data_IF_938735641652
#
_entry.id   IF_938735641652
#
_cell.length_a   1.000
_cell.length_b   1.000
_cell.length_c   1.000
_cell.angle_alpha   90.00
_cell.angle_beta   90.00
_cell.angle_gamma   90.00
#
_symmetry.space_group_name_H-M   'P 1'
#
loop_
_entity.id
_entity.type
_entity.pdbx_description
1 polymer ?
#
# COMPACT_ATOMS: atom_id res chain seq x y z
N UNK A 1 -37.32 -38.07 10.85
CA UNK A 1 -36.35 -36.88 10.77
C UNK A 1 -35.43 -37.34 9.61
N UNK A 2 -35.01 -38.35 8.64
CA UNK A 2 -34.23 -38.24 7.96
C UNK A 2 -34.22 -37.58 6.50
N UNK A 3 -35.11 -36.67 6.18
CA UNK A 3 -35.15 -35.74 5.57
C UNK A 3 -34.14 -35.02 5.40
N UNK A 4 -33.16 -34.48 6.70
CA UNK A 4 -32.53 -33.58 6.65
C UNK A 4 -30.88 -34.27 6.46
N UNK A 5 -30.58 -35.28 6.29
CA UNK A 5 -29.27 -35.75 6.46
C UNK A 5 -28.53 -35.74 5.13
N UNK A 6 -29.13 -35.57 3.70
CA UNK A 6 -28.27 -35.46 2.77
C UNK A 6 -28.29 -33.87 2.58
N UNK A 7 -28.91 -33.17 3.57
CA UNK A 7 -28.82 -31.93 3.29
C UNK A 7 -27.59 -31.48 3.96
N UNK A 8 -27.58 -32.37 5.04
CA UNK A 8 -25.61 -31.77 6.03
C UNK A 8 -24.53 -32.19 5.59
N UNK A 9 -24.49 -33.55 4.48
CA UNK A 9 -23.61 -33.57 3.67
C UNK A 9 -23.55 -32.92 2.94
N UNK A 10 -24.62 -32.39 1.75
CA UNK A 10 -23.95 -31.61 0.59
C UNK A 10 -23.37 -30.14 1.50
N UNK A 11 -23.50 -29.50 2.37
CA UNK A 11 -23.37 -28.50 3.14
C UNK A 11 -21.82 -29.23 3.37
N UNK A 12 -21.35 -30.35 3.90
CA UNK A 12 -20.28 -30.68 4.60
C UNK A 12 -19.17 -30.48 3.31
N UNK A 13 -19.97 -30.98 1.75
CA UNK A 13 -18.98 -30.70 0.39
C UNK A 13 -19.16 -29.48 0.00
N UNK A 14 -19.60 -28.11 0.71
CA UNK A 14 -19.55 -27.01 0.48
C UNK A 14 -18.40 -26.93 1.05
N UNK A 15 -18.41 -27.32 1.82
CA UNK A 15 -17.28 -26.57 3.15
C UNK A 15 -16.32 -27.13 2.69
N UNK A 16 -15.78 -28.57 2.59
CA UNK A 16 -14.66 -28.99 2.20
C UNK A 16 -14.20 -28.29 0.70
N UNK A 17 -14.92 -28.03 -0.37
CA UNK A 17 -14.63 -27.31 -1.51
C UNK A 17 -14.24 -25.59 -1.67
N UNK A 18 -14.80 -24.64 -0.34
CA UNK A 18 -14.45 -23.76 0.38
C UNK A 18 -12.93 -23.43 1.15
N UNK A 19 -12.78 -24.83 1.37
CA UNK A 19 -11.44 -24.65 2.16
C UNK A 19 -10.19 -25.35 1.09
N UNK A 20 -10.39 -26.36 -0.01
CA UNK A 20 -9.50 -27.09 -0.37
C UNK A 20 -9.55 -26.37 -1.82
N UNK A 21 -8.57 -26.76 -2.45
CA UNK A 21 -7.88 -26.16 -3.78
C UNK A 21 -8.61 -27.46 -4.83
N UNK A 22 -9.07 -27.01 -6.23
CA UNK A 22 -9.71 -27.66 -7.02
C UNK A 22 -10.63 -28.85 -7.28
N UNK A 23 -11.16 -29.03 -8.10
CA UNK A 23 -12.15 -30.07 -8.22
C UNK A 23 -12.08 -31.82 -7.79
N UNK A 24 -10.66 -31.95 -7.30
CA UNK A 24 -10.65 -33.46 -7.14
C UNK A 24 -10.69 -33.74 -5.93
N UNK A 25 -10.69 -32.91 -4.87
CA UNK A 25 -11.21 -32.71 -3.06
C UNK A 25 -12.85 -32.92 -3.11
N UNK A 26 -13.13 -31.71 -4.11
CA UNK A 26 -14.55 -32.12 -4.09
C UNK A 26 -15.52 -32.94 -4.71
N UNK A 27 -14.82 -33.67 -5.39
CA UNK A 27 -15.43 -34.96 -6.85
C UNK A 27 -15.31 -36.15 -5.38
N UNK A 28 -14.01 -36.32 -4.90
CA UNK A 28 -14.21 -37.08 -3.64
C UNK A 28 -14.85 -37.16 -2.01
N UNK A 29 -15.11 -35.83 -1.75
CA UNK A 29 -16.03 -35.89 -0.79
C UNK A 29 -17.39 -35.91 -1.21
N UNK A 30 -17.69 -35.52 -2.68
CA UNK A 30 -19.16 -35.92 -3.06
C UNK A 30 -19.09 -37.49 -2.73
N UNK A 31 -18.52 -38.20 -3.54
CA UNK A 31 -18.58 -39.80 -3.72
C UNK A 31 -18.66 -40.10 -2.53
N UNK A 32 -18.13 -39.80 -1.16
CA UNK A 32 -17.83 -40.11 0.22
C UNK A 32 -19.21 -39.77 0.95
N UNK A 33 -19.63 -38.81 0.29
CA UNK A 33 -21.19 -37.94 0.96
C UNK A 33 -22.23 -38.87 0.34
N UNK A 34 -21.91 -39.33 -0.72
CA UNK A 34 -23.68 -40.24 -1.26
C UNK A 34 -22.91 -41.80 -0.71
N UNK A 35 -22.02 -42.49 -0.50
CA UNK A 35 -21.82 -43.48 -0.27
C UNK A 35 -22.19 -43.78 1.64
N UNK A 36 -21.72 -42.79 2.47
CA UNK A 36 -22.14 -42.09 3.73
C UNK A 36 -23.55 -42.08 4.22
N UNK A 37 -24.21 -41.68 3.36
CA UNK A 37 -25.75 -41.80 3.85
C UNK A 37 -26.46 -42.92 3.15
N UNK A 38 -26.30 -43.43 1.99
CA UNK A 38 -26.18 -44.91 1.89
C UNK A 38 -26.12 -45.79 3.02
N UNK A 39 -24.71 -45.93 3.05
CA UNK A 39 -24.55 -46.74 4.13
C UNK A 39 -24.93 -46.73 5.42
N UNK A 40 -24.89 -45.78 5.80
CA UNK A 40 -25.17 -45.57 7.46
C UNK A 40 -26.19 -44.90 7.50
N UNK A 41 -27.57 -44.12 6.95
CA UNK A 41 -28.62 -43.41 6.72
C UNK A 41 -29.66 -44.49 6.26
N UNK A 42 -29.16 -44.88 5.43
CA UNK A 42 -30.27 -45.85 4.33
C UNK A 42 -30.65 -47.67 4.78
N UNK A 43 -32.07 -47.76 4.81
CA UNK A 43 -32.27 -49.36 5.33
C UNK A 43 -32.39 -50.66 4.29
N UNK A 44 -31.73 -50.88 4.40
CA UNK A 44 -30.74 -52.03 6.16
C UNK A 44 -29.54 -51.45 6.27
N UNK A 45 -29.72 -50.37 7.31
CA UNK A 45 -28.56 -49.64 7.62
C UNK A 45 -27.07 -50.85 8.16
N UNK A 46 -25.95 -49.94 7.42
CA UNK A 46 -24.82 -51.10 7.80
C UNK A 46 -24.67 -52.17 6.22
N UNK A 47 -25.20 -51.43 5.09
CA UNK A 47 -25.46 -52.32 4.05
C UNK A 47 -25.55 -51.15 2.50
N UNK A 48 -24.85 -51.80 1.48
CA UNK A 48 -25.55 -50.78 0.31
C UNK A 48 -26.36 -51.46 -0.19
N UNK A 49 -27.66 -50.21 -0.31
CA UNK A 49 -28.81 -50.77 -0.87
C UNK A 49 -28.54 -49.50 -2.00
N UNK A 50 -29.16 -50.37 -3.46
CA UNK A 50 -29.71 -49.42 -4.30
C UNK A 50 -30.96 -50.27 -5.48
N UNK A 51 -31.60 -50.99 -4.19
CA UNK A 51 -33.11 -51.50 -4.65
C UNK A 51 -33.95 -50.94 -4.19
N UNK A 52 -33.90 -50.33 -3.56
CA UNK A 52 -35.37 -49.60 -2.84
C UNK A 52 -35.53 -48.23 -3.67
N UNK A 53 -37.11 -48.17 -4.44
CA UNK A 53 -37.47 -47.39 -5.04
C UNK A 53 -37.78 -46.22 -4.89
N UNK A 54 -36.51 -45.11 -5.23
CA UNK A 54 -36.81 -43.57 -4.93
C UNK A 54 -35.05 -43.26 -4.67
N UNK A 55 -34.02 -44.36 -3.70
CA UNK A 55 -32.80 -44.42 -2.80
C UNK A 55 -32.24 -43.84 -4.45
N UNK A 56 -32.20 -44.36 -5.78
CA UNK A 56 -31.25 -44.36 -6.53
C UNK A 56 -31.06 -42.89 -6.99
N UNK A 57 -32.45 -41.95 -7.21
CA UNK A 57 -32.96 -40.72 -7.70
C UNK A 57 -31.98 -39.47 -6.45
N UNK A 58 -32.60 -39.82 -5.15
CA UNK A 58 -31.98 -39.14 -4.43
C UNK A 58 -30.44 -39.06 -4.68
N UNK A 59 -29.64 -40.07 -4.84
CA UNK A 59 -28.55 -40.15 -4.75
C UNK A 59 -27.67 -39.78 -5.87
N UNK A 60 -28.14 -39.89 -6.89
CA UNK A 60 -28.30 -39.33 -8.37
C UNK A 60 -27.71 -37.86 -7.86
N UNK A 61 -29.08 -37.36 -7.56
CA UNK A 61 -29.62 -35.59 -7.39
C UNK A 61 -28.40 -34.76 -6.56
N UNK A 62 -28.12 -35.81 -5.21
CA UNK A 62 -27.12 -35.20 -4.35
C UNK A 62 -25.70 -35.16 -4.81
N UNK A 63 -25.17 -35.94 -6.00
CA UNK A 63 -24.11 -35.84 -6.79
C UNK A 63 -23.74 -35.00 -7.72
N UNK A 64 -24.70 -34.83 -8.26
CA UNK A 64 -25.20 -33.42 -9.21
C UNK A 64 -24.69 -32.03 -8.72
N UNK A 65 -25.80 -32.16 -7.27
CA UNK A 65 -25.41 -30.70 -6.93
C UNK A 65 -24.13 -30.52 -6.08
N UNK A 66 -23.61 -31.94 -5.65
CA UNK A 66 -22.54 -31.45 -5.29
C UNK A 66 -21.72 -31.66 -6.29
N UNK A 67 -21.47 -31.61 -7.33
CA UNK A 67 -20.56 -31.67 -8.31
C UNK A 67 -20.61 -30.56 -8.75
N UNK A 68 -21.94 -29.89 -8.76
CA UNK A 68 -21.88 -28.91 -9.19
C UNK A 68 -21.62 -27.31 -8.48
N UNK A 69 -21.71 -27.91 -7.12
CA UNK A 69 -21.58 -26.60 -5.82
C UNK A 69 -19.87 -26.64 -6.13
N UNK A 70 -19.69 -27.87 -6.16
CA UNK A 70 -17.63 -27.70 -6.17
C UNK A 70 -16.93 -27.12 -7.45
N UNK A 71 -17.93 -27.68 -8.80
CA UNK A 71 -17.70 -27.14 -9.54
C UNK A 71 -17.63 -25.21 -9.70
N UNK A 72 -18.93 -25.13 -9.37
CA UNK A 72 -18.82 -23.51 -9.27
C UNK A 72 -18.23 -22.93 -8.44
N UNK A 73 -17.69 -23.25 -6.95
CA UNK A 73 -16.87 -22.73 -5.59
C UNK A 73 -15.42 -22.39 -6.48
N UNK A 74 -15.11 -23.45 -7.39
CA UNK A 74 -13.76 -23.72 -8.30
C UNK A 74 -13.71 -22.28 -9.09
N UNK A 75 -14.86 -22.31 -9.68
CA UNK A 75 -14.69 -20.73 -10.69
C UNK A 75 -14.66 -19.86 -10.16
N UNK A 76 -15.50 -19.28 -9.15
CA UNK A 76 -15.49 -17.95 -8.41
C UNK A 76 -14.23 -17.99 -7.99
N UNK A 77 -13.60 -18.98 -7.39
CA UNK A 77 -11.91 -19.00 -6.88
C UNK A 77 -10.86 -18.72 -7.77
N UNK A 78 -11.32 -18.77 -9.05
CA UNK A 78 -10.02 -18.66 -9.79
C UNK A 78 -10.56 -17.11 -10.56
N UNK A 79 -11.64 -17.04 -10.44
CA UNK A 79 -12.07 -15.96 -11.22
C UNK A 79 -11.81 -14.48 -9.80
N UNK A 80 -11.68 -14.66 -8.76
CA UNK A 80 -11.23 -13.69 -7.84
C UNK A 80 -9.57 -13.57 -7.96
N UNK A 81 -9.19 -14.84 -8.07
CA UNK A 81 -7.32 -14.38 -8.03
C UNK A 81 -6.94 -14.07 -8.84
N UNK A 82 -8.02 -14.13 -10.89
CA UNK A 82 -7.81 -13.15 -12.11
C UNK A 82 -8.28 -12.08 -11.44
N UNK A 83 -9.36 -11.94 -10.92
CA UNK A 83 -9.40 -10.36 -10.75
C UNK A 83 -8.61 -9.67 -9.86
N UNK A 84 -7.98 -10.32 -8.86
CA UNK A 84 -6.89 -9.54 -8.42
C UNK A 84 -5.26 -9.43 -8.94
N UNK A 85 -5.17 -10.41 -10.12
CA UNK A 85 -4.25 -10.25 -10.54
C UNK A 85 -4.34 -9.11 -11.96
N UNK A 86 -4.93 -9.14 -12.64
CA UNK A 86 -5.60 -7.77 -12.91
C UNK A 86 -5.55 -6.71 -12.36
N UNK A 87 -6.39 -6.62 -10.94
CA UNK A 87 -6.02 -5.37 -10.38
C UNK A 87 -4.84 -4.62 -10.38
N UNK A 88 -3.92 -5.57 -9.54
CA UNK A 88 -2.39 -5.22 -9.50
C UNK A 88 -2.00 -4.92 -11.12
N UNK A 89 -1.85 -5.40 -12.02
CA UNK A 89 -1.67 -5.02 -13.40
C UNK A 89 -1.82 -4.19 -13.45
N UNK A 90 -2.90 -3.60 -13.48
CA UNK A 90 -3.53 -2.73 -13.65
C UNK A 90 -3.05 -1.28 -13.01
N UNK A 91 -2.74 -1.35 -11.46
CA UNK A 91 -2.14 -0.51 -10.83
C UNK A 91 -0.90 -0.39 -11.33
N UNK A 92 -0.09 -1.30 -11.37
CA UNK A 92 1.50 -1.47 -12.07
C UNK A 92 1.27 -0.67 -13.37
N UNK A 93 0.89 -0.82 -14.54
CA UNK A 93 0.28 0.31 -15.39
C UNK A 93 0.21 1.70 -15.22
N UNK A 94 -0.58 1.46 -14.50
CA UNK A 94 -0.94 3.46 -14.39
C UNK A 94 0.08 3.92 -13.22
N UNK A 95 0.49 2.83 -12.47
CA UNK A 95 2.09 3.75 -11.83
C UNK A 95 3.17 4.01 -13.28
N UNK A 96 3.06 3.22 -13.79
CA UNK A 96 4.70 3.15 -14.73
C UNK A 96 4.00 4.60 -15.82
N UNK A 97 2.88 4.90 -15.92
CA UNK A 97 2.02 5.57 -16.95
C UNK A 97 2.48 7.28 -16.28
N UNK A 98 2.20 7.59 -15.03
CA UNK A 98 2.38 8.89 -14.09
C UNK A 98 3.88 8.66 -14.29
N UNK A 99 4.85 7.55 -14.03
CA UNK A 99 6.43 7.99 -13.67
C UNK A 99 6.96 8.50 -14.99
N UNK A 100 6.68 8.12 -16.07
CA UNK A 100 6.72 8.07 -17.71
C UNK A 100 6.25 9.23 -18.33
N UNK A 101 5.18 10.10 -17.79
CA UNK A 101 4.29 11.44 -17.17
C UNK A 101 5.60 12.54 -17.16
N UNK A 102 5.76 12.23 -15.55
CA UNK A 102 6.55 12.65 -14.44
C UNK A 102 8.17 13.10 -14.66
N UNK A 103 8.55 11.96 -15.41
CA UNK A 103 10.25 11.97 -15.90
C UNK A 103 9.79 12.76 -16.89
N UNK A 104 9.06 13.12 -17.56
CA UNK A 104 9.35 13.58 -19.36
C UNK A 104 9.07 15.10 -18.95
N UNK A 105 8.83 15.53 -18.34
CA UNK A 105 8.37 17.21 -17.87
C UNK A 105 9.83 17.61 -17.29
N UNK A 106 10.26 17.33 -16.42
CA UNK A 106 11.76 17.72 -15.93
C UNK A 106 13.04 17.69 -17.19
N UNK A 107 12.80 16.52 -17.63
CA UNK A 107 13.18 16.17 -19.33
C UNK A 107 13.70 17.36 -20.03
N UNK A 108 12.51 17.79 -20.58
CA UNK A 108 11.73 18.59 -21.23
C UNK A 108 12.52 20.33 -20.85
N UNK A 109 12.14 20.32 -19.73
CA UNK A 109 12.46 21.81 -18.87
C UNK A 109 14.22 21.79 -19.01
N UNK A 110 14.94 20.77 -18.36
CA UNK A 110 16.49 20.37 -18.58
C UNK A 110 16.92 20.85 -20.10
N UNK A 111 16.54 19.92 -21.29
CA UNK A 111 16.97 20.48 -22.60
C UNK A 111 16.30 21.61 -23.21
N UNK A 112 15.51 21.94 -22.81
CA UNK A 112 14.70 23.38 -23.00
C UNK A 112 16.05 24.34 -22.71
N UNK A 113 16.04 24.63 -21.29
CA UNK A 113 17.22 25.57 -20.70
C UNK A 113 18.58 24.94 -21.31
N UNK A 114 19.30 24.13 -21.14
CA UNK A 114 20.61 23.63 -21.84
C UNK A 114 20.29 24.82 -23.28
N UNK A 115 19.36 23.98 -24.47
CA UNK A 115 19.17 24.89 -25.67
C UNK A 115 19.25 25.95 -25.36
N UNK A 116 18.46 26.97 -24.27
CA UNK A 116 18.66 28.37 -24.45
C UNK A 116 20.01 28.57 -24.38
N UNK A 117 20.65 28.29 -23.35
CA UNK A 117 21.73 28.59 -23.21
C UNK A 117 22.99 28.21 -24.43
N UNK A 118 22.69 27.09 -24.80
CA UNK A 118 23.48 26.93 -26.01
C UNK A 118 23.41 27.79 -27.65
N UNK A 119 22.03 28.34 -27.60
CA UNK A 119 21.72 29.21 -28.94
C UNK A 119 21.93 30.43 -28.72
N UNK A 120 21.70 31.11 -27.31
CA UNK A 120 22.14 32.14 -27.24
C UNK A 120 23.25 32.68 -26.27
N UNK A 121 24.16 32.06 -26.28
CA UNK A 121 25.43 32.48 -26.03
C UNK A 121 25.80 33.96 -26.01
N UNK A 122 25.67 34.55 -26.91
CA UNK A 122 26.28 35.59 -27.34
C UNK A 122 25.06 36.85 -26.27
N UNK A 123 24.08 36.38 -26.32
CA UNK A 123 23.28 37.77 -25.92
C UNK A 123 22.66 37.45 -24.72
N UNK A 124 22.31 36.07 -23.72
CA UNK A 124 22.57 35.96 -22.48
C UNK A 124 22.88 36.55 -21.68
N UNK A 125 22.59 37.20 -20.72
CA UNK A 125 22.99 38.21 -19.64
C UNK A 125 23.48 36.91 -18.98
N UNK A 126 25.06 37.14 -17.83
CA UNK A 126 25.51 36.32 -16.67
C UNK A 126 23.76 35.73 -15.66
N UNK A 127 23.54 36.85 -15.30
CA UNK A 127 22.34 36.18 -14.54
C UNK A 127 21.34 35.77 -14.85
N UNK A 128 20.66 35.51 -16.16
CA UNK A 128 19.65 34.75 -17.22
C UNK A 128 20.32 33.54 -17.66
N UNK A 129 21.81 33.04 -17.52
CA UNK A 129 22.45 32.08 -18.13
C UNK A 129 22.62 30.90 -16.25
N UNK A 130 22.85 31.80 -15.28
CA UNK A 130 22.52 31.56 -13.99
C UNK A 130 21.37 30.80 -13.52
N UNK A 131 19.97 31.70 -13.80
CA UNK A 131 18.96 30.91 -13.60
C UNK A 131 18.78 29.71 -14.22
N UNK A 132 19.31 29.39 -15.70
CA UNK A 132 19.12 28.33 -16.54
C UNK A 132 19.36 27.02 -15.91
N UNK A 133 20.73 27.60 -15.64
CA UNK A 133 21.88 26.76 -15.04
C UNK A 133 20.96 25.84 -13.20
N UNK A 134 20.44 27.03 -12.63
CA UNK A 134 20.00 26.82 -11.93
C UNK A 134 18.51 26.04 -11.59
N UNK A 135 17.50 26.26 -12.78
CA UNK A 135 16.72 25.41 -13.31
C UNK A 135 16.65 24.09 -13.51
N UNK A 136 17.77 23.49 -14.60
CA UNK A 136 18.71 22.51 -14.50
C UNK A 136 19.10 21.57 -13.25
N UNK A 137 19.61 22.20 -12.72
CA UNK A 137 20.12 21.63 -11.10
C UNK A 137 18.79 21.09 -10.44
N UNK A 138 18.31 21.63 -10.38
CA UNK A 138 16.72 21.88 -9.55
C UNK A 138 15.74 21.03 -10.55
N UNK A 139 15.32 20.66 -11.88
CA UNK A 139 15.06 19.23 -12.22
C UNK A 139 15.84 18.12 -12.36
N UNK A 140 17.39 18.01 -12.29
CA UNK A 140 18.26 17.18 -12.21
C UNK A 140 17.83 16.59 -10.82
N UNK A 141 17.68 17.29 -9.75
CA UNK A 141 17.45 16.97 -8.38
C UNK A 141 16.07 16.37 -8.58
N UNK A 142 15.40 16.69 -9.26
CA UNK A 142 13.79 16.31 -8.96
C UNK A 142 13.89 14.53 -9.40
N UNK A 143 14.70 14.66 -10.60
CA UNK A 143 14.87 13.56 -10.99
C UNK A 143 15.35 12.08 -10.31
N UNK A 144 16.41 12.87 -9.65
CA UNK A 144 17.02 11.71 -9.10
C UNK A 144 16.04 11.38 -7.68
N UNK A 145 14.76 12.31 -7.16
CA UNK A 145 13.99 12.01 -5.94
C UNK A 145 13.24 10.74 -6.44
N UNK A 146 12.27 10.77 -8.48
CA UNK A 146 11.63 9.83 -8.84
C UNK A 146 12.06 8.74 -8.77
N UNK A 147 13.51 8.62 -9.10
CA UNK A 147 14.15 7.44 -9.17
C UNK A 147 14.34 6.68 -7.85
N UNK A 148 14.67 7.01 -6.54
CA UNK A 148 14.86 6.74 -5.47
C UNK A 148 13.77 6.30 -4.92
N UNK A 149 12.25 7.11 -5.16
CA UNK A 149 10.86 6.58 -5.21
C UNK A 149 10.89 5.58 -5.80
N UNK A 150 11.10 5.07 -7.21
CA UNK A 150 10.75 4.10 -7.89
C UNK A 150 11.66 3.22 -7.53
N UNK A 151 12.77 3.18 -7.05
CA UNK A 151 13.49 1.96 -6.57
C UNK A 151 13.22 1.30 -5.45
N UNK A 152 12.23 2.24 -4.26
CA UNK A 152 11.60 1.69 -2.70
C UNK A 152 10.44 0.91 -2.90
N UNK A 153 9.24 1.57 -4.16
CA UNK A 153 8.32 0.23 -4.45
C UNK A 153 8.61 -0.22 -5.36
N UNK A 154 10.25 -0.94 -5.86
CA UNK A 154 10.34 -2.05 -6.22
C UNK A 154 10.71 -3.28 -5.61
N UNK A 155 11.32 -2.62 -4.34
CA UNK A 155 11.80 -2.98 -3.46
C UNK A 155 10.79 -4.05 -2.77
N UNK A 156 9.61 -3.22 -2.88
CA UNK A 156 8.46 -3.55 -1.92
C UNK A 156 7.17 -4.99 -2.12
N UNK A 157 7.27 -4.17 -4.14
CA UNK A 157 6.44 -5.19 -4.99
C UNK A 157 6.81 -5.88 -5.85
N UNK A 158 8.52 -6.61 -5.30
CA UNK A 158 8.72 -7.40 -5.77
C UNK A 158 8.05 -9.15 -5.59
N UNK A 159 8.18 -9.91 -7.02
CA UNK A 159 8.06 -11.73 -6.18
C UNK A 159 8.34 -12.57 -4.96
N UNK A 160 9.61 -11.71 -4.29
CA UNK A 160 10.45 -11.98 -4.03
C UNK A 160 10.33 -11.04 -2.13
N UNK A 161 10.01 -9.85 -2.13
CA UNK A 161 9.77 -8.47 -1.63
C UNK A 161 9.89 -8.73 -0.22
N UNK A 162 10.89 -9.27 0.37
CA UNK A 162 11.12 -9.55 1.71
C UNK A 162 11.62 -8.00 2.41
N UNK A 163 10.67 -7.02 3.35
CA UNK A 163 11.27 -6.13 3.70
C UNK A 163 12.20 -6.71 5.30
N UNK A 164 13.19 -6.05 4.93
CA UNK A 164 14.26 -6.42 6.36
C UNK A 164 14.13 -5.64 6.96
N UNK A 165 13.01 -6.49 7.99
CA UNK A 165 12.24 -5.46 9.55
C UNK A 165 13.43 -6.30 10.55
N UNK A 166 14.35 -5.39 10.76
CA UNK A 166 14.67 -5.36 11.93
C UNK A 166 14.25 -4.65 13.15
N UNK A 167 14.90 -4.65 14.51
CA UNK A 167 14.72 -3.92 16.03
C UNK A 167 15.45 -2.68 16.08
N UNK A 168 15.03 -1.45 15.62
CA UNK A 168 15.43 -0.38 15.06
C UNK A 168 15.49 1.32 16.22
N UNK A 169 16.06 1.58 16.67
CA UNK A 169 15.76 2.67 17.57
C UNK A 169 14.90 3.97 17.01
N UNK A 170 13.89 4.54 17.28
CA UNK A 170 13.32 5.27 16.60
C UNK A 170 13.63 6.55 16.42
N UNK A 171 14.50 7.17 17.66
CA UNK A 171 15.20 8.12 17.51
C UNK A 171 16.42 8.46 16.43
N UNK A 172 17.09 7.13 16.72
CA UNK A 172 18.27 7.19 15.64
C UNK A 172 17.37 7.77 13.85
N UNK A 173 16.44 6.50 13.65
CA UNK A 173 15.75 6.47 11.93
C UNK A 173 15.06 8.13 11.94
N UNK A 174 14.83 8.44 13.09
CA UNK A 174 14.17 10.32 13.23
C UNK A 174 15.67 11.40 13.06
N UNK A 175 16.46 10.93 14.07
CA UNK A 175 17.85 12.37 13.61
C UNK A 175 18.24 11.59 12.24
N UNK A 176 17.97 10.70 11.51
CA UNK A 176 18.99 10.31 10.19
C UNK A 176 18.25 11.43 9.02
N UNK A 177 16.71 11.12 9.09
CA UNK A 177 15.93 11.87 8.36
C UNK A 177 16.10 13.02 8.64
N UNK A 178 16.59 13.73 9.83
CA UNK A 178 16.12 15.30 9.99
C UNK A 178 17.29 15.47 9.52
N UNK A 179 18.51 15.23 9.58
CA UNK A 179 19.88 15.33 8.93
C UNK A 179 19.98 15.60 7.38
N UNK A 180 19.40 14.17 6.92
CA UNK A 180 19.29 14.19 5.30
C UNK A 180 18.76 15.44 4.98
N UNK A 181 17.37 15.33 5.63
CA UNK A 181 16.55 17.24 5.46
C UNK A 181 17.36 18.34 5.47
N UNK A 182 17.92 18.02 6.47
CA UNK A 182 18.75 19.50 6.51
C UNK A 182 19.57 20.01 5.81
N UNK A 183 20.54 19.08 5.12
CA UNK A 183 21.36 19.04 4.02
C UNK A 183 20.45 19.44 2.90
N UNK A 184 19.13 19.46 2.86
CA UNK A 184 18.82 20.17 1.56
C UNK A 184 18.30 21.13 1.58
N UNK A 185 17.40 21.53 2.84
CA UNK A 185 16.34 22.77 3.35
C UNK A 185 17.14 23.13 4.47
N UNK A 186 18.16 24.06 4.44
CA UNK A 186 19.35 24.30 5.71
C UNK A 186 18.53 25.60 6.12
N UNK A 187 17.16 26.10 5.36
CA UNK A 187 16.30 27.58 6.51
C UNK A 187 15.59 26.67 6.89
N UNK A 188 14.98 25.13 6.82
CA UNK A 188 13.88 24.80 7.35
C UNK A 188 14.11 24.69 9.02
N UNK A 189 13.37 24.84 9.93
CA UNK A 189 13.57 24.65 11.41
C UNK A 189 12.65 23.40 11.69
N UNK A 190 13.07 22.48 11.94
CA UNK A 190 11.99 20.96 12.48
C UNK A 190 12.29 20.59 13.99
N UNK A 191 11.68 20.78 14.74
CA UNK A 191 10.79 20.42 15.95
C UNK A 191 11.01 18.97 16.20
N UNK A 192 11.45 18.30 17.12
CA UNK A 192 11.31 17.51 17.58
C UNK A 192 11.11 16.80 19.04
N UNK A 193 9.51 16.00 19.17
CA UNK A 193 8.58 16.09 20.29
C UNK A 193 8.57 14.33 20.27
N UNK A 194 9.05 13.98 20.94
CA UNK A 194 9.57 12.89 21.50
C UNK A 194 8.61 12.27 22.90
N UNK A 195 8.45 11.08 23.82
CA UNK A 195 8.29 10.53 25.18
C UNK A 195 10.01 9.83 25.31
N UNK A 196 10.16 10.65 26.66
CA UNK A 196 11.46 9.95 27.24
C UNK A 196 11.78 8.91 27.49
N UNK A 197 11.07 7.66 27.03
CA UNK A 197 11.01 5.97 26.90
C UNK A 197 11.80 5.80 25.46
N UNK A 198 12.68 4.89 25.57
CA UNK A 198 13.21 4.27 24.58
C UNK A 198 12.22 3.66 23.88
N UNK A 199 12.25 4.02 22.22
CA UNK A 199 11.26 3.39 21.59
C UNK A 199 12.32 2.56 20.58
N UNK A 200 11.96 1.12 20.62
CA UNK A 200 12.22 0.17 19.53
C UNK A 200 11.20 -0.20 18.89
N UNK A 201 11.24 -0.33 17.34
CA UNK A 201 10.15 -0.77 16.57
C UNK A 201 10.78 -1.86 15.49
N UNK A 202 10.13 -3.13 14.63
CA UNK A 202 10.78 -3.81 13.72
C UNK A 202 10.26 -3.14 12.47
N UNK A 203 11.33 -2.84 12.33
CA UNK A 203 10.99 -1.41 10.16
C UNK A 203 12.07 -2.19 10.35
N UNK A 204 11.97 -2.03 8.55
CA UNK A 204 13.17 -1.64 7.60
C UNK A 204 14.04 0.07 7.58
N UNK A 205 14.91 0.33 8.76
CA UNK A 205 15.27 1.62 8.81
C UNK A 205 15.49 2.32 7.48
N UNK A 206 15.58 2.41 6.33
CA UNK A 206 15.88 2.91 5.32
C UNK A 206 14.99 3.25 4.74
N UNK A 207 13.85 2.23 4.68
CA UNK A 207 12.51 2.52 3.94
C UNK A 207 11.76 3.74 4.90
N UNK A 208 11.67 3.24 6.26
CA UNK A 208 10.91 4.58 7.30
C UNK A 208 11.05 5.62 7.20
N UNK A 209 12.82 5.83 7.19
CA UNK A 209 13.92 7.47 7.11
C UNK A 209 13.61 8.24 5.65
N UNK A 210 13.05 7.19 4.75
CA UNK A 210 12.73 7.88 3.65
C UNK A 210 11.20 8.38 3.52
N UNK A 211 10.37 7.47 4.09
CA UNK A 211 8.91 8.29 4.72
C UNK A 211 8.96 9.28 5.25
N UNK A 212 9.83 9.44 6.46
CA UNK A 212 10.04 10.65 6.91
C UNK A 212 10.47 11.74 5.96
N UNK A 213 11.79 11.57 5.50
CA UNK A 213 12.44 12.69 4.57
C UNK A 213 11.03 12.94 3.32
N UNK A 214 10.25 12.08 2.95
CA UNK A 214 9.41 12.66 2.07
C UNK A 214 8.12 13.52 2.68
N UNK A 215 7.87 13.10 4.03
CA UNK A 215 6.88 14.14 4.86
C UNK A 215 7.73 15.37 5.30
N UNK A 216 8.41 15.36 5.18
CA UNK A 216 8.98 16.87 5.96
C UNK A 216 9.59 17.49 4.78
N UNK A 217 9.96 17.17 3.58
CA UNK A 217 10.20 17.58 2.25
C UNK A 217 8.42 17.97 1.74
N UNK A 218 7.53 17.62 1.77
CA UNK A 218 5.96 18.03 1.49
C UNK A 218 5.08 18.92 2.48
N UNK A 219 6.05 19.23 3.25
CA UNK A 219 6.21 20.26 4.88
C UNK A 219 6.72 21.28 4.30
N UNK A 220 8.05 21.27 3.77
CA UNK A 220 8.40 22.78 3.00
C UNK A 220 7.70 23.19 1.45
N UNK A 221 7.45 22.19 0.46
CA UNK A 221 6.93 22.14 -0.60
C UNK A 221 5.43 22.89 -0.82
N UNK A 222 4.89 22.23 0.21
CA UNK A 222 3.21 22.40 0.28
C UNK A 222 2.44 23.41 1.29
N UNK A 223 3.74 23.65 2.47
CA UNK A 223 2.92 24.73 3.34
C UNK A 223 3.45 25.79 3.05
N UNK A 224 3.74 26.34 1.98
CA UNK A 224 3.89 27.73 1.29
C UNK A 224 4.23 29.11 2.17
N UNK A 225 3.25 28.98 3.52
CA UNK A 225 3.64 30.07 4.68
C UNK A 225 4.30 29.53 5.42
N UNK A 226 4.52 28.50 5.54
CA UNK A 226 5.02 27.52 6.76
C UNK A 226 6.45 28.36 7.70
N UNK A 227 6.04 28.39 9.05
CA UNK A 227 7.47 29.01 9.74
C UNK A 227 8.05 27.80 10.24
N UNK A 228 7.35 26.45 10.94
CA UNK A 228 7.88 25.63 11.88
C UNK A 228 7.40 24.43 11.28
N UNK A 229 8.49 23.25 11.75
CA UNK A 229 7.83 21.55 10.86
C UNK A 229 8.04 21.25 12.78
N UNK A 230 6.81 20.02 13.02
CA UNK A 230 7.19 19.73 14.27
C UNK A 230 7.31 17.78 13.21
N UNK A 231 8.16 16.79 14.08
CA UNK A 231 7.82 15.71 14.26
C UNK A 231 7.58 15.41 14.85
N UNK A 232 6.39 14.61 15.62
CA UNK A 232 5.34 14.23 17.18
C UNK A 232 5.50 12.84 17.36
N UNK A 233 6.44 12.44 17.75
CA UNK A 233 6.24 10.39 18.09
C UNK A 233 5.18 10.62 19.63
N UNK A 234 4.42 9.51 19.23
CA UNK A 234 3.45 9.12 20.27
C UNK A 234 3.39 7.66 20.40
N UNK A 235 2.99 6.86 21.39
CA UNK A 235 3.43 5.75 21.22
C UNK A 235 1.52 4.82 22.52
N UNK A 236 0.64 3.93 21.73
CA UNK A 236 -0.01 3.30 22.77
C UNK A 236 0.33 1.58 22.51
N UNK A 237 -0.23 0.98 23.63
CA UNK A 237 0.18 -0.34 23.51
C UNK A 237 -0.01 -1.13 22.30
N UNK A 238 1.07 -1.95 21.99
CA UNK A 238 1.32 -2.13 20.06
C UNK A 238 0.68 -1.51 19.32
N UNK A 239 1.38 0.13 19.16
CA UNK A 239 1.83 0.78 18.11
C UNK A 239 2.33 1.98 18.14
N UNK A 240 3.56 2.02 17.97
CA UNK A 240 4.07 3.61 17.36
C UNK A 240 3.56 5.03 16.67
N UNK A 241 3.19 5.92 16.75
CA UNK A 241 2.46 6.98 15.83
C UNK A 241 3.83 7.95 15.61
N UNK A 242 4.12 7.86 14.46
CA UNK A 242 4.67 9.41 13.95
C UNK A 242 4.02 10.25 13.05
N UNK A 243 4.15 11.84 13.61
CA UNK A 243 3.71 12.78 12.65
C UNK A 243 4.27 13.69 12.46
N UNK A 244 4.58 14.03 11.19
CA UNK A 244 5.18 15.36 10.43
C UNK A 244 3.91 16.47 10.58
N UNK A 245 4.19 17.49 11.54
CA UNK A 245 2.65 18.74 11.21
C UNK A 245 4.00 20.22 10.84
N UNK A 246 3.01 20.73 10.23
CA UNK A 246 3.29 22.03 9.51
C UNK A 246 2.27 23.23 10.08
N UNK A 247 2.62 24.61 10.26
CA UNK A 247 1.92 25.77 10.22
C UNK A 247 1.60 26.22 8.91
N UNK A 248 1.41 25.77 7.70
CA UNK A 248 0.86 26.53 6.53
C UNK A 248 -0.36 26.60 6.15
N UNK A 249 -0.49 26.32 5.26
CA UNK A 249 -1.76 26.41 4.31
C UNK A 249 -2.42 25.46 4.50
N UNK A 250 -2.37 24.45 4.97
CA UNK A 250 -2.92 23.02 5.09
C UNK A 250 -3.46 22.68 3.92
N UNK A 251 -4.06 21.18 3.73
CA UNK A 251 -4.62 20.59 2.58
C UNK A 251 -5.88 20.69 2.51
N UNK A 252 -6.08 21.18 1.08
CA UNK A 252 -7.69 21.00 0.54
C UNK A 252 -8.36 19.99 0.89
N UNK A 253 -9.58 20.00 1.82
CA UNK A 253 -10.35 18.76 1.89
C UNK A 253 -10.79 18.02 0.55
N UNK A 254 -10.87 18.50 -0.09
CA UNK A 254 -11.23 17.56 -1.44
C UNK A 254 -9.96 16.71 -1.77
N UNK A 255 -9.05 16.99 -1.45
CA UNK A 255 -7.72 15.95 -1.86
C UNK A 255 -7.06 15.04 -0.74
N UNK A 256 -7.95 15.71 0.33
CA UNK A 256 -7.96 14.68 1.62
C UNK A 256 -7.71 13.04 1.59
N UNK A 257 -9.25 12.37 0.78
CA UNK A 257 -9.73 11.23 0.74
C UNK A 257 -8.68 10.45 -0.05
N UNK A 258 -8.22 11.06 -1.15
CA UNK A 258 -7.55 10.16 -2.54
C UNK A 258 -6.17 10.67 -2.34
N UNK A 259 -5.37 11.36 -1.24
CA UNK A 259 -4.58 11.80 -0.81
C UNK A 259 -3.59 10.54 -0.74
N UNK A 260 -3.24 8.99 -0.41
CA UNK A 260 -2.45 8.20 -0.52
C UNK A 260 -2.76 7.33 -1.69
N UNK A 261 -3.93 7.51 -2.85
CA UNK A 261 -4.08 6.44 -3.58
C UNK A 261 -3.55 6.64 -4.89
N UNK A 262 -2.42 7.89 -5.08
CA UNK A 262 -2.06 8.38 -6.55
C UNK A 262 -2.85 8.74 -7.55
N UNK A 263 -4.14 9.16 -7.39
CA UNK A 263 -4.92 9.65 -8.10
C UNK A 263 -5.07 11.22 -8.59
N UNK A 264 -4.98 11.10 -9.67
CA UNK A 264 -4.43 13.04 -9.90
C UNK A 264 -5.69 13.17 -10.17
N UNK A 265 -6.70 13.79 -9.13
CA UNK A 265 -7.71 14.58 -9.75
C UNK A 265 -7.40 15.15 -11.28
N UNK A 266 -8.10 15.32 -12.10
CA UNK A 266 -8.00 15.88 -13.38
C UNK A 266 -8.84 17.16 -13.67
N UNK A 267 -9.40 17.70 -12.26
CA UNK A 267 -9.60 19.21 -12.67
C UNK A 267 -9.24 20.30 -11.77
N UNK A 268 -8.10 21.08 -12.67
CA UNK A 268 -8.33 22.53 -12.43
C UNK A 268 -6.43 22.49 -13.13
N UNK A 269 -6.44 23.26 -13.87
CA UNK A 269 -4.85 23.84 -14.27
C UNK A 269 -4.31 24.71 -13.66
N UNK A 270 -3.62 24.72 -12.22
CA UNK A 270 -2.80 25.25 -12.00
C UNK A 270 -0.87 24.08 -12.10
N UNK A 271 -0.36 24.77 -12.46
CA UNK A 271 0.96 23.53 -13.17
C UNK A 271 2.67 23.38 -12.16
N UNK A 272 2.21 23.75 -11.27
CA UNK A 272 2.99 23.54 -10.36
C UNK A 272 3.44 23.07 -8.58
N UNK A 273 1.93 23.12 -8.18
CA UNK A 273 1.75 22.74 -7.13
C UNK A 273 1.62 20.47 -6.63
N UNK A 274 1.12 20.72 -8.14
CA UNK A 274 0.43 19.26 -8.45
C UNK A 274 1.35 18.39 -8.61
N UNK A 275 3.16 18.82 -8.93
CA UNK A 275 3.78 17.98 -9.57
C UNK A 275 4.50 17.33 -8.23
N UNK A 276 4.55 17.68 -7.27
CA UNK A 276 4.97 16.66 -5.81
C UNK A 276 4.53 16.17 -5.42
N UNK A 277 2.82 15.78 -5.52
CA UNK A 277 2.09 15.37 -4.39
C UNK A 277 1.31 13.75 -4.55
N UNK A 278 2.11 13.51 -5.42
CA UNK A 278 1.40 11.96 -6.44
C UNK A 278 1.73 10.72 -5.50
N UNK A 279 3.30 11.12 -6.30
CA UNK A 279 4.63 9.91 -6.35
C UNK A 279 4.93 9.85 -4.77
N UNK A 280 5.45 10.78 -4.08
CA UNK A 280 6.16 10.63 -2.48
C UNK A 280 5.06 10.06 -1.71
N UNK A 281 3.62 10.47 -1.45
CA UNK A 281 2.27 10.00 -0.33
C UNK A 281 2.15 8.55 -0.95
N UNK A 282 2.11 8.72 -2.48
CA UNK A 282 1.78 7.01 -2.61
C UNK A 282 2.92 5.69 -2.40
N UNK A 283 4.07 6.44 -2.61
CA UNK A 283 5.30 5.53 -2.21
C UNK A 283 5.56 5.07 -0.44
N UNK A 284 5.03 6.51 0.47
CA UNK A 284 5.03 6.97 1.34
C UNK A 284 3.94 5.46 2.26
N UNK A 285 2.83 5.71 1.52
CA UNK A 285 1.89 4.66 2.04
C UNK A 285 1.74 3.44 1.40
N UNK A 286 2.33 2.91 0.59
CA UNK A 286 3.20 1.39 0.09
C UNK A 286 4.08 1.25 1.13
N UNK A 287 5.18 1.67 1.56
CA UNK A 287 5.34 1.22 2.34
C UNK A 287 5.26 1.28 3.68
N UNK A 288 4.98 1.88 4.45
CA UNK A 288 3.64 1.68 5.82
C UNK A 288 2.95 0.64 6.06
N UNK A 289 2.30 0.44 4.46
CA UNK A 289 1.28 -0.57 4.29
C UNK A 289 1.87 -1.99 4.33
N UNK A 290 3.05 -1.81 3.96
CA UNK A 290 4.34 -2.85 3.72
C UNK A 290 4.57 -3.73 5.35
N UNK A 291 5.13 -2.41 6.10
CA UNK A 291 5.16 -2.47 7.33
C UNK A 291 3.88 -3.24 8.03
N UNK A 292 2.97 -3.56 7.75
CA UNK A 292 1.51 -3.70 8.70
C UNK A 292 0.76 -2.55 9.29
N UNK A 293 1.46 -1.16 8.71
CA UNK A 293 1.27 -0.14 9.46
C UNK A 293 -0.08 0.79 8.81
N UNK A 294 -0.35 2.21 9.03
CA UNK A 294 -1.01 2.44 8.21
C UNK A 294 -0.74 4.36 8.57
N UNK A 295 -1.31 5.12 6.96
CA UNK A 295 -1.48 6.53 7.30
C UNK A 295 -2.85 7.26 7.40
N UNK A 296 -2.43 8.39 7.56
CA UNK A 296 -3.60 9.62 7.87
C UNK A 296 -3.35 10.70 7.61
N UNK A 297 -4.12 11.54 7.52
CA UNK A 297 -3.58 13.05 6.84
C UNK A 297 -5.12 14.04 7.37
N UNK A 298 -4.70 15.05 8.16
CA UNK A 298 -5.83 15.91 8.95
C UNK A 298 -5.28 17.59 8.71
N UNK A 299 -5.91 18.33 8.84
CA UNK A 299 -5.82 19.65 8.89
C UNK A 299 -5.72 19.91 10.37
N UNK A 300 -4.66 20.79 10.92
CA UNK A 300 -4.64 21.05 12.19
C UNK A 300 -5.55 22.40 12.54
N UNK A 301 -5.95 22.38 13.66
CA UNK A 301 -7.30 23.17 14.24
C UNK A 301 -6.62 24.64 14.49
N UNK A 302 -5.10 24.55 14.36
CA UNK A 302 -4.23 25.99 15.27
C UNK A 302 -3.95 26.18 13.14
N UNK A 303 -4.09 25.70 11.92
CA UNK A 303 -3.91 26.17 10.90
C UNK A 303 -2.60 24.75 10.91
N UNK A 304 -2.21 24.66 9.17
CA UNK A 304 -1.13 23.90 9.15
C UNK A 304 -2.16 22.42 8.59
N UNK A 305 -0.94 21.51 8.01
CA UNK A 305 -1.32 19.96 7.90
C UNK A 305 -0.63 19.03 9.27
N UNK A 306 -1.15 17.87 8.94
CA UNK A 306 -0.69 17.13 10.28
C UNK A 306 -0.87 15.71 8.95
N UNK A 307 0.20 15.14 9.06
CA UNK A 307 0.00 13.80 8.13
C UNK A 307 1.16 12.82 9.53
N UNK A 308 0.95 11.88 9.81
CA UNK A 308 1.12 10.58 10.49
C UNK A 308 1.05 9.15 9.81
N UNK A 309 1.58 8.06 10.18
CA UNK A 309 1.97 7.32 9.72
C UNK A 309 2.24 6.59 11.37
N UNK A 310 1.52 4.94 11.24
CA UNK A 310 1.56 3.99 12.17
C UNK A 310 2.39 2.81 12.02
N UNK A 311 3.00 2.69 13.28
CA UNK A 311 3.85 0.80 12.76
C UNK A 311 3.28 -0.18 14.23
N UNK A 312 3.40 -1.37 14.04
CA UNK A 312 3.01 -2.00 14.94
C UNK A 312 4.26 -2.69 15.86
N UNK A 313 4.08 -2.20 17.14
CA UNK A 313 5.40 -2.63 18.13
C UNK A 313 4.50 -3.77 19.19
N UNK A 314 5.57 -4.45 18.99
CA UNK A 314 5.42 -6.10 19.97
C UNK A 314 5.50 -5.29 21.24
N UNK A 315 5.01 -6.06 22.57
CA UNK A 315 4.01 -5.74 23.86
C UNK A 315 5.12 -6.22 24.40
N UNK A 316 6.11 -6.87 23.97
CA UNK A 316 7.23 -7.34 25.06
C UNK A 316 8.50 -6.31 25.16
N UNK A 317 8.46 -5.57 24.16
CA UNK A 317 9.78 -4.31 24.12
C UNK A 317 9.62 -2.66 25.21
N UNK A 318 8.23 -2.86 25.93
CA UNK A 318 8.05 -1.84 27.03
C UNK A 318 7.62 -2.84 28.54
N UNK A 319 8.46 -3.83 28.79
CA UNK A 319 8.51 -4.13 29.69
C UNK A 319 10.11 -4.30 30.44
N UNK A 320 11.62 -3.33 30.10
CA UNK A 320 12.39 -3.91 30.12
C UNK A 320 13.63 -2.58 30.15
N UNK A 321 12.99 -1.85 31.44
CA UNK A 321 14.12 -1.39 32.52
C UNK A 321 13.59 -0.25 33.15
#
# INVERSE_FOLDING_TARGET
>A
SDFHVPMLFVLAVLFISLLTDGYVYGIIASMAAVIGVNYIFTYPYFALNFTITGYPMTFLTMLAVSICVSALTTRIKKQEQIRLEVEKEKTRANLLRAISHDIRTPLTSIVGSASGILENQKVLTQEREMELVQDIKDEAQWLIRIVENLLSVTRINGENARINTEDEVVEEIISSAVIKFNKRFPEASVEVKMPEEFLMVAMDGVLIEQVLVNLLENAVLHGKTYTKIWIVVTHTPGRVEIAVEDDGQGIKESVLPDMFEGKISSDEEESDSKRNMGIGLSVCHSIVKAHKGGMHAENRAEGGARISFWLPMNEEDTDGY
#
